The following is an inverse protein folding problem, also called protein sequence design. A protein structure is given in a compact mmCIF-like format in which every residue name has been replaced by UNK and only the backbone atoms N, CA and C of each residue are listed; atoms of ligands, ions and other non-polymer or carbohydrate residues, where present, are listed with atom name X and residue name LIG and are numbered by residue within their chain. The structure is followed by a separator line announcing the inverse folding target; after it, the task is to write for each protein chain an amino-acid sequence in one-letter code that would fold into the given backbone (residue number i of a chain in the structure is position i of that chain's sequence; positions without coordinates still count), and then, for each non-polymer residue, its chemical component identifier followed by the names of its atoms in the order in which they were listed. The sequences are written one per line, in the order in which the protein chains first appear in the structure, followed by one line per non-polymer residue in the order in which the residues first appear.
data_IF_377657165784
#
_entry.id   IF_377657165784
#
_cell.length_a   1.000
_cell.length_b   1.000
_cell.length_c   1.000
_cell.angle_alpha   90.00
_cell.angle_beta   90.00
_cell.angle_gamma   90.00
#
_symmetry.space_group_name_H-M   'P 1'
#
loop_
_entity.id
_entity.type
_entity.pdbx_description
1 polymer ?
2 non-polymer ?
3 non-polymer ?
4 non-polymer ?
5 water ?
#
# COMPACT_ATOMS: atom_id res chain seq x y z
N UNK A 6 1.39 26.47 -0.34
CA UNK A 6 1.99 27.31 0.74
C UNK A 6 3.51 27.33 0.57
N UNK A 7 4.24 26.98 1.63
CA UNK A 7 5.68 26.77 1.54
C UNK A 7 6.06 25.46 2.22
N UNK A 8 5.70 25.37 3.51
CA UNK A 8 5.74 24.12 4.24
C UNK A 8 4.98 23.09 3.42
N UNK A 9 3.76 23.44 3.02
CA UNK A 9 2.92 22.54 2.25
C UNK A 9 3.65 21.94 1.04
N UNK A 10 4.34 22.77 0.28
CA UNK A 10 5.05 22.31 -0.91
C UNK A 10 6.07 21.25 -0.55
N UNK A 11 6.75 21.44 0.57
CA UNK A 11 7.78 20.49 1.04
C UNK A 11 7.23 19.16 1.56
N UNK A 12 6.19 19.24 2.38
CA UNK A 12 5.51 18.05 2.84
C UNK A 12 5.03 17.24 1.64
N UNK A 13 4.56 17.91 0.60
CA UNK A 13 4.01 17.22 -0.57
C UNK A 13 5.11 16.60 -1.44
N UNK A 14 6.27 17.24 -1.48
CA UNK A 14 7.45 16.63 -2.08
C UNK A 14 7.84 15.35 -1.33
N UNK A 15 7.62 15.34 -0.01
CA UNK A 15 7.99 14.18 0.78
C UNK A 15 7.03 13.03 0.51
N UNK A 16 5.73 13.33 0.51
CA UNK A 16 4.70 12.40 0.13
C UNK A 16 5.11 11.78 -1.18
N UNK A 17 5.49 12.61 -2.15
CA UNK A 17 5.87 12.15 -3.50
C UNK A 17 7.02 11.12 -3.45
N UNK A 18 8.06 11.43 -2.68
CA UNK A 18 9.18 10.48 -2.52
C UNK A 18 8.70 9.17 -1.91
N UNK A 19 7.78 9.27 -0.99
CA UNK A 19 7.20 8.17 -0.31
C UNK A 19 6.39 7.33 -1.22
N UNK A 20 5.59 7.98 -2.02
CA UNK A 20 4.73 7.29 -2.96
C UNK A 20 5.51 6.60 -4.05
N UNK A 21 6.65 7.17 -4.47
CA UNK A 21 7.53 6.46 -5.43
C UNK A 21 7.98 5.12 -4.87
N UNK A 22 8.49 5.15 -3.64
CA UNK A 22 8.92 3.94 -2.94
C UNK A 22 7.77 2.95 -2.69
N UNK A 23 6.61 3.46 -2.28
CA UNK A 23 5.47 2.60 -1.93
C UNK A 23 5.01 1.82 -3.19
N UNK A 24 4.93 2.55 -4.29
CA UNK A 24 4.70 1.94 -5.60
C UNK A 24 5.77 0.93 -6.02
N UNK A 25 7.04 1.32 -5.90
CA UNK A 25 8.12 0.38 -6.19
C UNK A 25 8.02 -0.89 -5.33
N UNK A 26 7.75 -0.72 -4.04
CA UNK A 26 7.61 -1.88 -3.14
C UNK A 26 6.40 -2.76 -3.54
N UNK A 27 5.32 -2.14 -3.97
CA UNK A 27 4.12 -2.91 -4.37
C UNK A 27 4.36 -3.70 -5.65
N UNK A 28 5.09 -3.09 -6.57
CA UNK A 28 5.51 -3.76 -7.79
C UNK A 28 6.39 -4.98 -7.50
N UNK A 29 7.29 -4.87 -6.54
CA UNK A 29 8.16 -5.97 -6.16
C UNK A 29 7.35 -7.09 -5.50
N UNK A 30 6.30 -6.69 -4.79
CA UNK A 30 5.49 -7.64 -4.03
C UNK A 30 4.60 -8.43 -4.97
N UNK A 31 4.17 -7.79 -6.07
CA UNK A 31 3.52 -8.50 -7.17
C UNK A 31 4.42 -9.49 -7.88
N UNK A 32 5.69 -9.12 -8.07
CA UNK A 32 6.66 -10.03 -8.69
C UNK A 32 6.86 -11.31 -7.86
N UNK A 33 7.00 -11.15 -6.55
CA UNK A 33 7.12 -12.29 -5.67
C UNK A 33 5.85 -13.14 -5.64
N UNK A 34 4.69 -12.50 -5.63
CA UNK A 34 3.44 -13.26 -5.73
C UNK A 34 3.30 -13.99 -7.07
N UNK A 35 3.89 -13.43 -8.11
CA UNK A 35 3.97 -14.11 -9.40
C UNK A 35 4.79 -15.37 -9.24
N UNK A 36 5.95 -15.26 -8.58
CA UNK A 36 6.80 -16.45 -8.36
C UNK A 36 6.06 -17.50 -7.57
N UNK A 37 5.27 -17.08 -6.59
CA UNK A 37 4.51 -17.98 -5.75
C UNK A 37 3.43 -18.66 -6.58
N UNK A 38 2.71 -17.91 -7.41
CA UNK A 38 1.67 -18.51 -8.25
C UNK A 38 2.25 -19.63 -9.08
N UNK A 39 3.45 -19.41 -9.62
CA UNK A 39 4.09 -20.33 -10.54
C UNK A 39 4.60 -21.60 -9.87
N UNK A 40 5.16 -21.50 -8.67
CA UNK A 40 5.53 -22.72 -7.94
C UNK A 40 4.33 -23.42 -7.29
N UNK A 41 3.12 -22.89 -7.40
CA UNK A 41 1.99 -23.52 -6.75
C UNK A 41 0.77 -23.68 -7.63
N UNK A 42 0.96 -24.07 -8.88
CA UNK A 42 -0.13 -24.08 -9.85
C UNK A 42 -1.25 -25.07 -9.55
N UNK A 43 -0.95 -26.13 -8.80
CA UNK A 43 -1.94 -27.14 -8.45
C UNK A 43 -2.61 -26.84 -7.11
N UNK A 44 -2.94 -25.58 -6.84
CA UNK A 44 -3.55 -25.23 -5.55
C UNK A 44 -4.27 -23.88 -5.54
N UNK A 45 -5.22 -23.70 -4.61
CA UNK A 45 -6.00 -22.48 -4.60
C UNK A 45 -5.14 -21.25 -4.31
N UNK A 46 -5.46 -20.11 -4.94
CA UNK A 46 -4.74 -18.87 -4.65
C UNK A 46 -5.09 -18.32 -3.27
N UNK A 47 -6.37 -18.25 -2.95
CA UNK A 47 -6.81 -17.67 -1.68
C UNK A 47 -6.30 -18.56 -0.52
N UNK A 48 -5.35 -18.03 0.27
CA UNK A 48 -4.92 -18.64 1.52
C UNK A 48 -5.24 -17.74 2.73
N UNK A 49 -6.47 -17.85 3.24
CA UNK A 49 -6.93 -17.04 4.37
C UNK A 49 -6.10 -17.16 5.67
N UNK A 50 -5.63 -18.36 5.99
CA UNK A 50 -4.69 -18.55 7.11
C UNK A 50 -3.44 -17.65 7.00
N UNK A 51 -2.80 -17.67 5.85
CA UNK A 51 -1.66 -16.78 5.57
C UNK A 51 -2.02 -15.28 5.66
N UNK A 52 -3.15 -14.86 5.07
CA UNK A 52 -3.57 -13.45 5.13
C UNK A 52 -3.72 -13.01 6.58
N UNK A 53 -4.26 -13.89 7.42
CA UNK A 53 -4.48 -13.62 8.84
C UNK A 53 -3.19 -13.57 9.58
N UNK A 54 -2.34 -14.52 9.31
CA UNK A 54 -1.00 -14.50 9.86
C UNK A 54 -0.24 -13.22 9.54
N UNK A 55 -0.26 -12.76 8.29
CA UNK A 55 0.35 -11.46 7.92
C UNK A 55 -0.18 -10.31 8.78
N UNK A 56 -1.49 -10.13 8.81
CA UNK A 56 -2.09 -9.08 9.62
C UNK A 56 -1.77 -9.16 11.13
N UNK A 57 -1.91 -10.35 11.72
CA UNK A 57 -1.52 -10.56 13.10
C UNK A 57 -0.08 -10.08 13.32
N UNK A 58 0.84 -10.63 12.53
CA UNK A 58 2.25 -10.29 12.66
C UNK A 58 2.46 -8.78 12.56
N UNK A 59 1.93 -8.16 11.52
CA UNK A 59 2.06 -6.68 11.35
C UNK A 59 1.43 -5.88 12.49
N UNK A 60 0.31 -6.37 13.04
CA UNK A 60 -0.32 -5.74 14.20
C UNK A 60 0.59 -5.67 15.44
N UNK A 61 1.52 -6.60 15.55
CA UNK A 61 2.39 -6.63 16.70
C UNK A 61 3.47 -5.54 16.69
N UNK A 62 3.71 -4.95 15.52
CA UNK A 62 4.85 -4.03 15.38
C UNK A 62 4.56 -2.66 15.98
N UNK A 63 5.61 -1.87 16.20
CA UNK A 63 5.47 -0.51 16.77
C UNK A 63 5.27 0.54 15.68
N UNK A 64 4.09 1.17 15.67
CA UNK A 64 3.78 2.22 14.71
C UNK A 64 3.35 3.50 15.45
N UNK A 65 3.68 4.66 14.90
CA UNK A 65 3.10 5.92 15.37
C UNK A 65 1.58 6.00 15.15
N UNK A 66 1.10 5.60 13.97
CA UNK A 66 -0.29 5.87 13.63
C UNK A 66 -1.09 4.66 13.19
N UNK A 67 -0.43 3.71 12.52
CA UNK A 67 -1.14 2.53 12.05
C UNK A 67 -1.74 1.81 13.25
N UNK A 68 -2.95 1.31 13.08
CA UNK A 68 -3.52 0.34 14.01
C UNK A 68 -4.11 -0.80 13.20
N UNK A 69 -4.85 -1.68 13.88
CA UNK A 69 -5.43 -2.85 13.25
C UNK A 69 -6.45 -2.50 12.20
N UNK A 70 -7.26 -1.48 12.44
CA UNK A 70 -8.27 -1.06 11.49
C UNK A 70 -7.62 -0.59 10.19
N UNK A 71 -6.58 0.22 10.31
CA UNK A 71 -5.92 0.84 9.15
C UNK A 71 -5.16 -0.20 8.34
N UNK A 72 -4.49 -1.14 9.03
CA UNK A 72 -3.78 -2.23 8.39
C UNK A 72 -4.77 -3.18 7.69
N UNK A 73 -5.87 -3.48 8.36
CA UNK A 73 -6.88 -4.35 7.78
C UNK A 73 -7.41 -3.75 6.47
N UNK A 74 -7.76 -2.47 6.50
CA UNK A 74 -8.16 -1.77 5.26
C UNK A 74 -7.09 -1.89 4.20
N UNK A 75 -5.90 -1.42 4.54
CA UNK A 75 -4.81 -1.44 3.61
C UNK A 75 -4.63 -2.83 2.98
N UNK A 76 -4.44 -3.85 3.81
CA UNK A 76 -4.07 -5.16 3.31
C UNK A 76 -5.21 -5.90 2.66
N UNK A 77 -6.44 -5.61 3.03
CA UNK A 77 -7.58 -6.16 2.28
C UNK A 77 -7.40 -5.84 0.80
N UNK A 78 -7.04 -4.61 0.51
CA UNK A 78 -6.86 -4.15 -0.85
C UNK A 78 -5.60 -4.73 -1.49
N UNK A 79 -4.50 -4.69 -0.74
CA UNK A 79 -3.25 -5.37 -1.15
C UNK A 79 -3.46 -6.86 -1.50
N UNK A 80 -4.18 -7.60 -0.65
CA UNK A 80 -4.50 -9.00 -0.93
C UNK A 80 -5.44 -9.16 -2.13
N UNK A 81 -6.44 -8.30 -2.27
CA UNK A 81 -7.27 -8.28 -3.47
C UNK A 81 -6.46 -8.04 -4.75
N UNK A 82 -5.61 -7.02 -4.71
CA UNK A 82 -4.73 -6.75 -5.84
C UNK A 82 -3.87 -7.96 -6.15
N UNK A 83 -3.24 -8.54 -5.13
CA UNK A 83 -2.32 -9.66 -5.27
C UNK A 83 -3.01 -10.90 -5.79
N UNK A 84 -4.23 -11.14 -5.31
CA UNK A 84 -5.02 -12.30 -5.74
C UNK A 84 -5.41 -12.22 -7.19
N UNK A 85 -6.02 -11.10 -7.59
CA UNK A 85 -6.41 -10.87 -8.99
C UNK A 85 -5.20 -10.94 -9.91
N UNK A 86 -4.10 -10.36 -9.47
CA UNK A 86 -2.89 -10.33 -10.29
C UNK A 86 -2.43 -11.76 -10.56
N UNK A 87 -2.34 -12.59 -9.52
CA UNK A 87 -1.92 -13.98 -9.62
C UNK A 87 -2.84 -14.79 -10.55
N UNK A 88 -4.16 -14.64 -10.37
CA UNK A 88 -5.15 -15.23 -11.28
C UNK A 88 -4.83 -14.90 -12.74
N UNK A 89 -4.73 -13.60 -13.03
CA UNK A 89 -4.52 -13.15 -14.38
C UNK A 89 -3.17 -13.57 -14.92
N UNK A 90 -2.13 -13.52 -14.11
CA UNK A 90 -0.84 -14.05 -14.53
C UNK A 90 -0.92 -15.53 -14.92
N UNK A 91 -1.57 -16.37 -14.09
CA UNK A 91 -1.75 -17.80 -14.40
C UNK A 91 -2.61 -18.06 -15.65
N UNK A 92 -3.59 -17.19 -15.91
CA UNK A 92 -4.34 -17.26 -17.16
C UNK A 92 -3.43 -17.08 -18.40
N UNK A 93 -2.29 -16.40 -18.26
CA UNK A 93 -1.33 -16.27 -19.36
C UNK A 93 -0.31 -17.41 -19.52
N UNK A 94 -0.52 -18.53 -18.81
CA UNK A 94 0.22 -19.78 -19.07
C UNK A 94 -0.59 -20.73 -19.92
N UNK A 95 0.09 -21.72 -20.48
CA UNK A 95 -0.57 -22.82 -21.20
C UNK A 95 -0.60 -24.13 -20.43
N UNK B 5 17.22 -21.91 -7.50
CA UNK B 5 16.53 -22.84 -6.61
C UNK B 5 16.03 -22.22 -5.26
N UNK B 6 16.65 -21.19 -4.72
CA UNK B 6 16.10 -20.66 -3.45
C UNK B 6 14.60 -20.29 -3.53
N UNK B 7 14.00 -20.26 -4.73
CA UNK B 7 12.53 -20.23 -4.85
C UNK B 7 11.77 -21.54 -4.49
N UNK B 8 11.75 -21.74 -3.17
CA UNK B 8 10.78 -22.45 -2.40
C UNK B 8 9.86 -21.45 -1.72
N UNK B 9 8.75 -21.95 -1.23
CA UNK B 9 7.69 -21.13 -0.71
C UNK B 9 8.08 -20.38 0.57
N UNK B 10 8.74 -21.06 1.49
CA UNK B 10 9.29 -20.46 2.70
C UNK B 10 10.02 -19.13 2.45
N UNK B 11 10.88 -19.16 1.44
CA UNK B 11 11.76 -18.04 1.12
C UNK B 11 11.03 -16.91 0.42
N UNK B 12 10.20 -17.22 -0.56
CA UNK B 12 9.38 -16.21 -1.19
C UNK B 12 8.51 -15.51 -0.16
N UNK B 13 8.02 -16.25 0.83
CA UNK B 13 7.13 -15.68 1.83
C UNK B 13 7.87 -14.83 2.83
N UNK B 14 9.11 -15.18 3.12
CA UNK B 14 9.95 -14.29 3.91
C UNK B 14 10.20 -12.99 3.14
N UNK B 15 10.27 -13.05 1.83
CA UNK B 15 10.54 -11.86 1.05
C UNK B 15 9.34 -10.92 1.02
N UNK B 16 8.16 -11.50 0.76
CA UNK B 16 6.87 -10.82 1.05
C UNK B 16 6.87 -10.14 2.43
N UNK B 17 7.26 -10.87 3.47
CA UNK B 17 7.25 -10.36 4.85
C UNK B 17 8.14 -9.11 4.99
N UNK B 18 9.32 -9.16 4.37
CA UNK B 18 10.23 -8.00 4.40
C UNK B 18 9.61 -6.83 3.67
N UNK B 19 8.94 -7.13 2.55
CA UNK B 19 8.19 -6.13 1.80
C UNK B 19 7.11 -5.51 2.66
N UNK B 20 6.39 -6.35 3.38
CA UNK B 20 5.31 -5.87 4.20
C UNK B 20 5.77 -5.04 5.39
N UNK B 21 6.91 -5.34 5.99
CA UNK B 21 7.52 -4.44 7.00
C UNK B 21 7.83 -3.08 6.44
N UNK B 22 8.46 -3.02 5.28
CA UNK B 22 8.77 -1.77 4.63
C UNK B 22 7.51 -0.99 4.19
N UNK B 23 6.56 -1.71 3.63
CA UNK B 23 5.34 -1.10 3.13
C UNK B 23 4.54 -0.52 4.26
N UNK B 24 4.47 -1.27 5.35
CA UNK B 24 3.87 -0.81 6.60
C UNK B 24 4.57 0.42 7.15
N UNK B 25 5.90 0.34 7.26
CA UNK B 25 6.65 1.46 7.81
C UNK B 25 6.48 2.68 6.91
N UNK B 26 6.51 2.51 5.59
CA UNK B 26 6.32 3.65 4.70
C UNK B 26 4.93 4.24 4.82
N UNK B 27 3.92 3.38 5.00
CA UNK B 27 2.54 3.89 5.18
C UNK B 27 2.40 4.66 6.49
N UNK B 28 3.05 4.19 7.53
CA UNK B 28 3.11 4.88 8.79
C UNK B 28 3.72 6.28 8.65
N UNK B 29 4.81 6.38 7.91
CA UNK B 29 5.48 7.68 7.68
C UNK B 29 4.60 8.59 6.86
N UNK B 30 3.81 7.99 5.96
CA UNK B 30 2.94 8.78 5.09
C UNK B 30 1.77 9.36 5.86
N UNK B 31 1.36 8.66 6.91
CA UNK B 31 0.39 9.23 7.81
C UNK B 31 0.97 10.34 8.70
N UNK B 32 2.24 10.24 9.07
CA UNK B 32 2.86 11.30 9.88
C UNK B 32 2.95 12.60 9.08
N UNK B 33 3.33 12.47 7.80
CA UNK B 33 3.32 13.62 6.90
C UNK B 33 1.93 14.18 6.68
N UNK B 34 0.95 13.31 6.53
CA UNK B 34 -0.43 13.74 6.36
C UNK B 34 -0.94 14.42 7.63
N UNK B 35 -0.43 14.02 8.78
CA UNK B 35 -0.78 14.67 10.02
C UNK B 35 -0.30 16.12 9.98
N UNK B 36 0.97 16.30 9.59
CA UNK B 36 1.52 17.65 9.47
C UNK B 36 0.72 18.51 8.50
N UNK B 37 0.32 17.93 7.35
CA UNK B 37 -0.46 18.69 6.38
C UNK B 37 -1.81 19.08 6.96
N UNK B 38 -2.48 18.16 7.64
CA UNK B 38 -3.79 18.46 8.20
C UNK B 38 -3.75 19.65 9.09
N UNK B 39 -2.69 19.71 9.91
CA UNK B 39 -2.54 20.73 10.94
C UNK B 39 -2.24 22.10 10.36
N UNK B 40 -1.42 22.18 9.32
CA UNK B 40 -1.19 23.45 8.64
C UNK B 40 -2.37 23.90 7.78
N UNK B 41 -3.39 23.09 7.60
CA UNK B 41 -4.51 23.55 6.77
C UNK B 41 -5.81 23.66 7.54
N UNK B 42 -6.20 22.58 8.19
CA UNK B 42 -7.48 22.52 8.88
C UNK B 42 -8.58 23.04 7.98
N UNK B 43 -8.75 22.34 6.86
CA UNK B 43 -9.90 22.57 5.97
C UNK B 43 -11.12 21.79 6.47
N UNK B 44 -12.31 22.32 6.21
CA UNK B 44 -13.54 21.74 6.75
C UNK B 44 -13.60 20.26 6.38
N UNK B 45 -13.54 19.94 5.07
CA UNK B 45 -13.08 18.65 4.53
C UNK B 45 -11.62 18.65 4.06
N UNK B 46 -11.05 17.45 4.00
CA UNK B 46 -9.63 17.22 3.74
C UNK B 46 -9.47 16.82 2.28
N UNK B 47 -10.60 16.49 1.65
CA UNK B 47 -10.59 15.95 0.29
C UNK B 47 -10.02 16.97 -0.69
N UNK B 48 -8.83 16.69 -1.23
CA UNK B 48 -8.29 17.43 -2.37
C UNK B 48 -8.16 16.53 -3.62
N UNK B 49 -9.26 16.39 -4.37
CA UNK B 49 -9.29 15.56 -5.57
C UNK B 49 -8.24 15.91 -6.66
N UNK B 50 -8.03 17.20 -6.94
CA UNK B 50 -6.97 17.59 -7.90
C UNK B 50 -5.61 16.96 -7.56
N UNK B 51 -5.23 17.08 -6.29
CA UNK B 51 -3.98 16.54 -5.81
C UNK B 51 -3.90 15.00 -5.96
N UNK B 52 -4.97 14.29 -5.53
CA UNK B 52 -5.04 12.85 -5.67
C UNK B 52 -4.81 12.43 -7.11
N UNK B 53 -5.45 13.13 -8.04
CA UNK B 53 -5.36 12.78 -9.44
C UNK B 53 -3.99 13.11 -10.03
N UNK B 54 -3.39 14.21 -9.61
CA UNK B 54 -2.00 14.50 -9.91
C UNK B 54 -1.03 13.41 -9.43
N UNK B 55 -1.22 12.90 -8.21
CA UNK B 55 -0.41 11.80 -7.69
C UNK B 55 -0.50 10.58 -8.61
N UNK B 56 -1.74 10.13 -8.87
CA UNK B 56 -1.96 8.98 -9.76
C UNK B 56 -1.36 9.17 -11.16
N UNK B 57 -1.60 10.33 -11.77
CA UNK B 57 -1.06 10.65 -13.08
C UNK B 57 0.45 10.48 -13.07
N UNK B 58 1.10 11.17 -12.15
CA UNK B 58 2.56 11.14 -12.08
C UNK B 58 3.03 9.67 -11.93
N UNK B 59 2.49 8.96 -10.94
CA UNK B 59 2.89 7.54 -10.72
C UNK B 59 2.61 6.62 -11.91
N UNK B 60 1.52 6.87 -12.64
CA UNK B 60 1.19 6.12 -13.85
C UNK B 60 2.25 6.19 -14.92
N UNK B 61 2.99 7.29 -14.98
CA UNK B 61 3.96 7.44 -16.05
C UNK B 61 5.24 6.65 -15.75
N UNK B 62 5.43 6.23 -14.50
CA UNK B 62 6.69 5.59 -14.09
C UNK B 62 6.81 4.15 -14.59
N UNK B 63 8.02 3.61 -14.54
CA UNK B 63 8.31 2.27 -15.11
C UNK B 63 8.18 1.16 -14.10
N UNK B 64 7.24 0.26 -14.33
CA UNK B 64 6.96 -0.85 -13.40
C UNK B 64 6.88 -2.14 -14.17
N UNK B 65 7.28 -3.25 -13.54
CA UNK B 65 7.09 -4.58 -14.12
C UNK B 65 5.62 -4.98 -14.22
N UNK B 66 4.85 -4.72 -13.17
CA UNK B 66 3.50 -5.23 -13.10
C UNK B 66 2.43 -4.16 -12.82
N UNK B 67 2.79 -3.05 -12.21
CA UNK B 67 1.76 -2.06 -11.89
C UNK B 67 1.27 -1.48 -13.21
N UNK B 68 -0.03 -1.25 -13.31
CA UNK B 68 -0.60 -0.35 -14.31
C UNK B 68 -1.59 0.59 -13.63
N UNK B 69 -2.36 1.34 -14.42
CA UNK B 69 -3.30 2.33 -13.91
C UNK B 69 -4.43 1.75 -13.08
N UNK B 70 -4.97 0.61 -13.47
CA UNK B 70 -6.03 -0.03 -12.69
C UNK B 70 -5.52 -0.40 -11.29
N UNK B 71 -4.32 -0.96 -11.23
CA UNK B 71 -3.75 -1.47 -9.99
C UNK B 71 -3.37 -0.32 -9.06
N UNK B 72 -2.83 0.76 -9.62
CA UNK B 72 -2.51 1.98 -8.86
C UNK B 72 -3.78 2.65 -8.35
N UNK B 73 -4.79 2.74 -9.20
CA UNK B 73 -6.07 3.34 -8.81
C UNK B 73 -6.66 2.59 -7.61
N UNK B 74 -6.69 1.28 -7.66
CA UNK B 74 -7.19 0.50 -6.53
C UNK B 74 -6.33 0.70 -5.30
N UNK B 75 -5.04 0.47 -5.46
CA UNK B 75 -4.14 0.71 -4.36
C UNK B 75 -4.35 2.09 -3.67
N UNK B 76 -4.30 3.15 -4.47
CA UNK B 76 -4.31 4.49 -3.91
C UNK B 76 -5.67 4.95 -3.49
N UNK B 77 -6.73 4.37 -4.05
CA UNK B 77 -8.08 4.69 -3.56
C UNK B 77 -8.11 4.39 -2.06
N UNK B 78 -7.55 3.24 -1.69
CA UNK B 78 -7.52 2.82 -0.30
C UNK B 78 -6.57 3.67 0.52
N UNK B 79 -5.36 3.87 -0.01
CA UNK B 79 -4.41 4.77 0.60
C UNK B 79 -4.94 6.17 0.87
N UNK B 80 -5.63 6.76 -0.09
CA UNK B 80 -6.22 8.10 0.07
C UNK B 80 -7.37 8.06 1.08
N UNK B 81 -8.22 7.02 1.04
CA UNK B 81 -9.21 6.79 2.11
C UNK B 81 -8.59 6.70 3.48
N UNK B 82 -7.57 5.86 3.64
CA UNK B 82 -6.91 5.74 4.91
C UNK B 82 -6.34 7.09 5.38
N UNK B 83 -5.63 7.76 4.50
CA UNK B 83 -5.06 9.08 4.79
C UNK B 83 -6.09 10.16 5.14
N UNK B 84 -7.19 10.19 4.37
CA UNK B 84 -8.27 11.17 4.58
C UNK B 84 -8.96 10.98 5.92
N UNK B 85 -9.42 9.77 6.20
CA UNK B 85 -10.05 9.45 7.49
C UNK B 85 -9.10 9.77 8.67
N UNK B 86 -7.82 9.43 8.51
CA UNK B 86 -6.86 9.65 9.57
C UNK B 86 -6.74 11.15 9.90
N UNK B 87 -6.61 11.97 8.85
CA UNK B 87 -6.51 13.43 8.98
C UNK B 87 -7.75 14.04 9.64
N UNK B 88 -8.93 13.58 9.20
CA UNK B 88 -10.20 13.98 9.79
C UNK B 88 -10.23 13.69 11.27
N UNK B 89 -9.89 12.46 11.65
CA UNK B 89 -9.93 12.07 13.04
C UNK B 89 -8.94 12.85 13.84
N UNK B 90 -7.73 13.01 13.32
CA UNK B 90 -6.74 13.86 13.99
C UNK B 90 -7.30 15.26 14.29
N UNK B 91 -7.93 15.89 13.29
CA UNK B 91 -8.51 17.23 13.45
C UNK B 91 -9.70 17.29 14.42
N UNK B 92 -10.47 16.20 14.51
CA UNK B 92 -11.60 16.14 15.43
C UNK B 92 -11.14 16.18 16.88
N UNK B 93 -10.09 15.41 17.18
CA UNK B 93 -9.61 15.22 18.54
C UNK B 93 -8.71 16.37 19.00
N UNK B 94 -7.93 16.92 18.06
CA UNK B 94 -7.07 18.07 18.34
C UNK B 94 -7.77 19.38 17.87
N UNK B 95 -8.62 19.93 18.74
CA UNK B 95 -9.50 21.05 18.39
C UNK B 95 -10.29 21.52 19.61
#
# INVERSE_FOLDING_TARGET
MQKNLDSLLENLRAEIDALDNELSDLLDKRLEIALKIALIKQESPIYCPKREQEILKRLSQRDFKHLNGEILTGFYTEVFKISRKFQENALKELKK
MQKNLDSLLENLRAEIDALDNELSDLLDKRLEIALKIALIKQESPIYCPKREQEILKRLSQRDFKHLNGEILTGFYTEVFKISRKFQENALKELKK
#
